data_IF_914482719852
#
_entry.id   IF_914482719852
#
_cell.length_a   1.000
_cell.length_b   1.000
_cell.length_c   1.000
_cell.angle_alpha   90.00
_cell.angle_beta   90.00
_cell.angle_gamma   90.00
#
_symmetry.space_group_name_H-M   'P 1'
#
loop_
_entity.id
_entity.type
_entity.pdbx_description
1 polymer ?
2 polymer ?
3 branched ?
4 non-polymer ?
5 non-polymer ?
6 water ?
#
# COMPACT_ATOMS: atom_id res chain seq x y z
N UNK A 1 -18.02 -10.43 8.84
CA UNK A 1 -16.91 -9.72 8.10
C UNK A 1 -17.30 -9.43 6.67
N UNK A 2 -17.00 -8.21 6.23
CA UNK A 2 -17.26 -7.80 4.86
C UNK A 2 -16.00 -7.16 4.31
N UNK A 3 -14.91 -7.96 4.27
CA UNK A 3 -13.59 -7.40 3.97
C UNK A 3 -13.32 -7.23 2.48
N UNK A 4 -14.36 -7.39 1.63
CA UNK A 4 -14.24 -7.01 0.20
C UNK A 4 -15.15 -5.81 -0.10
N UNK A 5 -15.73 -5.21 0.95
CA UNK A 5 -16.62 -4.07 0.72
C UNK A 5 -15.87 -2.86 0.13
N UNK A 6 -16.60 -2.12 -0.70
CA UNK A 6 -16.11 -0.91 -1.34
C UNK A 6 -16.89 0.28 -0.83
N UNK A 7 -16.25 1.43 -0.86
CA UNK A 7 -16.90 2.69 -0.52
C UNK A 7 -16.89 3.59 -1.73
N UNK A 8 -17.91 4.46 -1.85
CA UNK A 8 -17.94 5.41 -2.94
C UNK A 8 -17.03 6.61 -2.63
N UNK A 9 -16.08 6.87 -3.53
CA UNK A 9 -15.21 8.02 -3.44
C UNK A 9 -15.88 9.08 -4.33
N UNK A 10 -16.17 10.25 -3.74
CA UNK A 10 -16.92 11.25 -4.45
C UNK A 10 -16.10 11.93 -5.53
N UNK A 11 -16.79 12.40 -6.56
CA UNK A 11 -16.14 13.22 -7.57
C UNK A 11 -15.56 14.46 -6.95
N UNK A 12 -14.40 14.88 -7.43
CA UNK A 12 -13.83 16.10 -6.91
C UNK A 12 -12.55 16.50 -7.56
N UNK A 13 -12.07 17.67 -7.12
CA UNK A 13 -10.77 18.19 -7.50
C UNK A 13 -9.92 18.26 -6.26
N UNK A 14 -8.66 17.86 -6.37
CA UNK A 14 -7.75 17.89 -5.26
C UNK A 14 -6.36 18.29 -5.66
N UNK A 15 -5.55 18.65 -4.67
CA UNK A 15 -4.15 18.94 -4.87
C UNK A 15 -3.36 17.66 -4.65
N UNK A 16 -2.78 17.14 -5.72
CA UNK A 16 -1.90 15.98 -5.66
C UNK A 16 -0.47 16.47 -5.47
N UNK A 17 0.32 15.70 -4.74
CA UNK A 17 1.69 16.12 -4.44
C UNK A 17 1.72 17.25 -3.44
N UNK A 18 2.86 17.93 -3.33
CA UNK A 18 3.03 19.00 -2.36
C UNK A 18 4.14 19.94 -2.78
N UNK A 19 3.97 21.24 -2.50
CA UNK A 19 5.04 22.20 -2.76
C UNK A 19 5.97 22.32 -1.57
N UNK A 20 5.72 21.51 -0.54
CA UNK A 20 6.63 21.35 0.57
C UNK A 20 7.05 19.89 0.66
N UNK A 21 7.75 19.39 -0.38
CA UNK A 21 8.14 17.99 -0.38
C UNK A 21 9.05 17.66 0.77
N UNK A 22 8.85 16.47 1.34
CA UNK A 22 9.68 16.00 2.43
C UNK A 22 10.75 15.07 1.93
N UNK A 23 10.47 14.38 0.83
CA UNK A 23 11.47 13.56 0.14
C UNK A 23 11.53 13.98 -1.33
N UNK A 24 12.40 14.95 -1.60
CA UNK A 24 12.42 15.59 -2.90
C UNK A 24 12.76 14.63 -4.02
N UNK A 25 13.64 13.66 -3.75
CA UNK A 25 14.04 12.70 -4.80
C UNK A 25 12.90 11.87 -5.38
N UNK A 26 11.81 11.76 -4.62
CA UNK A 26 10.66 10.93 -5.01
C UNK A 26 9.61 11.68 -5.83
N UNK A 27 9.88 12.95 -6.16
CA UNK A 27 8.96 13.71 -6.98
C UNK A 27 7.62 13.89 -6.30
N UNK A 28 7.67 14.23 -5.02
CA UNK A 28 6.48 14.66 -4.28
C UNK A 28 5.95 16.01 -4.77
N UNK A 29 6.85 16.80 -5.36
CA UNK A 29 6.53 18.10 -5.91
C UNK A 29 6.53 17.99 -7.42
N UNK A 30 5.87 18.93 -8.11
CA UNK A 30 5.10 20.03 -7.57
C UNK A 30 3.66 19.63 -7.24
N UNK A 31 3.02 20.42 -6.40
CA UNK A 31 1.60 20.34 -6.18
C UNK A 31 0.87 20.64 -7.48
N UNK A 32 -0.15 19.86 -7.76
CA UNK A 32 -0.91 20.03 -9.00
C UNK A 32 -2.37 19.66 -8.79
N UNK A 33 -3.26 20.37 -9.47
CA UNK A 33 -4.69 20.18 -9.29
C UNK A 33 -5.20 19.10 -10.23
N UNK A 34 -5.83 18.08 -9.65
CA UNK A 34 -6.27 16.92 -10.40
C UNK A 34 -7.75 16.70 -10.17
N UNK A 35 -8.49 16.44 -11.25
CA UNK A 35 -9.92 16.16 -11.18
C UNK A 35 -10.14 14.66 -11.32
N UNK A 36 -10.94 14.09 -10.40
CA UNK A 36 -11.16 12.64 -10.34
C UNK A 36 -12.68 12.42 -10.39
N UNK A 37 -13.11 11.56 -11.30
CA UNK A 37 -14.51 11.21 -11.39
C UNK A 37 -14.86 10.27 -10.23
N UNK A 38 -16.12 10.30 -9.80
CA UNK A 38 -16.59 9.40 -8.75
C UNK A 38 -16.28 7.98 -9.13
N UNK A 39 -15.84 7.20 -8.14
CA UNK A 39 -15.54 5.80 -8.33
C UNK A 39 -15.64 5.06 -6.99
N UNK A 40 -15.34 3.76 -6.99
CA UNK A 40 -15.36 2.97 -5.75
C UNK A 40 -13.96 2.48 -5.36
N UNK A 41 -13.67 2.48 -4.08
CA UNK A 41 -12.38 2.01 -3.54
C UNK A 41 -12.67 0.98 -2.47
N UNK A 42 -11.91 -0.12 -2.47
CA UNK A 42 -11.95 -1.04 -1.36
C UNK A 42 -11.74 -0.34 -0.03
N UNK A 43 -12.57 -0.61 0.97
CA UNK A 43 -12.36 -0.08 2.29
C UNK A 43 -11.10 -0.61 2.95
N UNK A 44 -10.74 -1.84 2.62
CA UNK A 44 -9.65 -2.53 3.30
C UNK A 44 -8.61 -2.97 2.30
N UNK A 45 -7.37 -3.08 2.76
CA UNK A 45 -6.39 -3.85 2.00
C UNK A 45 -6.96 -5.25 1.76
N UNK A 46 -6.58 -5.91 0.69
CA UNK A 46 -7.00 -7.28 0.46
C UNK A 46 -6.37 -8.17 1.51
N UNK A 47 -7.21 -8.93 2.22
CA UNK A 47 -6.72 -9.83 3.29
C UNK A 47 -6.32 -11.20 2.79
N UNK A 48 -5.63 -11.94 3.66
CA UNK A 48 -5.29 -13.33 3.38
C UNK A 48 -6.53 -14.14 3.00
N UNK A 49 -7.60 -13.98 3.77
CA UNK A 49 -8.82 -14.75 3.51
C UNK A 49 -9.38 -14.40 2.14
N UNK A 50 -9.43 -13.11 1.82
CA UNK A 50 -9.97 -12.74 0.51
C UNK A 50 -9.07 -13.22 -0.62
N UNK A 51 -7.75 -13.16 -0.46
CA UNK A 51 -6.84 -13.66 -1.50
C UNK A 51 -6.99 -15.18 -1.65
N UNK A 52 -7.20 -15.86 -0.53
CA UNK A 52 -7.37 -17.29 -0.59
C UNK A 52 -8.61 -17.65 -1.38
N UNK A 53 -9.67 -16.84 -1.29
CA UNK A 53 -10.87 -17.15 -2.10
C UNK A 53 -10.53 -17.11 -3.60
N UNK A 54 -9.75 -16.12 -4.00
CA UNK A 54 -9.22 -15.95 -5.37
C UNK A 54 -8.42 -17.16 -5.78
N UNK A 55 -7.45 -17.55 -4.94
CA UNK A 55 -6.62 -18.72 -5.27
C UNK A 55 -7.47 -20.01 -5.35
N UNK A 56 -8.44 -20.15 -4.45
CA UNK A 56 -9.30 -21.33 -4.45
C UNK A 56 -10.07 -21.38 -5.75
N UNK A 57 -10.54 -20.24 -6.21
CA UNK A 57 -11.36 -20.17 -7.42
C UNK A 57 -10.57 -20.45 -8.69
N UNK A 58 -9.34 -19.92 -8.75
CA UNK A 58 -8.58 -19.86 -10.01
C UNK A 58 -7.39 -20.78 -10.10
N UNK A 59 -6.91 -21.23 -8.94
CA UNK A 59 -5.67 -21.99 -8.87
C UNK A 59 -4.42 -21.14 -9.00
N UNK A 60 -4.56 -19.81 -8.97
CA UNK A 60 -3.45 -18.90 -9.26
C UNK A 60 -2.22 -19.14 -8.38
N UNK A 61 -1.07 -19.33 -9.03
CA UNK A 61 0.24 -19.34 -8.39
C UNK A 61 0.87 -17.98 -8.51
N UNK A 62 1.23 -17.39 -7.38
CA UNK A 62 1.80 -16.04 -7.37
C UNK A 62 3.23 -16.05 -7.88
N UNK A 63 3.72 -14.91 -8.31
CA UNK A 63 5.06 -14.88 -8.87
C UNK A 63 6.11 -15.35 -7.85
N UNK A 64 5.95 -14.95 -6.59
CA UNK A 64 6.91 -15.39 -5.58
C UNK A 64 6.97 -16.91 -5.45
N UNK A 65 5.84 -17.59 -5.59
CA UNK A 65 5.84 -19.05 -5.53
C UNK A 65 6.60 -19.64 -6.70
N UNK A 66 6.44 -19.03 -7.86
CA UNK A 66 7.10 -19.49 -9.06
C UNK A 66 8.59 -19.22 -9.04
N UNK A 67 8.98 -18.03 -8.59
CA UNK A 67 10.41 -17.68 -8.43
C UNK A 67 11.07 -18.48 -7.32
N UNK A 68 10.32 -18.81 -6.27
CA UNK A 68 10.82 -19.63 -5.17
C UNK A 68 11.37 -18.83 -3.99
N UNK A 69 11.32 -17.51 -4.08
CA UNK A 69 11.69 -16.68 -2.94
C UNK A 69 10.97 -15.36 -2.97
N UNK A 70 11.08 -14.65 -1.85
CA UNK A 70 10.58 -13.28 -1.75
C UNK A 70 11.32 -12.56 -0.63
N UNK A 71 11.25 -11.24 -0.63
CA UNK A 71 11.97 -10.44 0.37
C UNK A 71 11.28 -10.43 1.73
N UNK A 72 12.05 -10.73 2.78
CA UNK A 72 11.56 -10.69 4.14
C UNK A 72 12.45 -9.77 4.97
N UNK A 73 11.83 -9.01 5.86
CA UNK A 73 12.53 -8.14 6.77
C UNK A 73 13.22 -8.94 7.90
N UNK A 74 14.50 -8.70 8.08
CA UNK A 74 15.29 -9.53 9.02
C UNK A 74 14.69 -9.58 10.41
N UNK A 75 14.12 -8.47 10.87
CA UNK A 75 13.65 -8.37 12.24
C UNK A 75 12.43 -9.22 12.51
N UNK A 76 11.99 -9.98 11.51
CA UNK A 76 10.83 -10.82 11.74
C UNK A 76 11.03 -12.26 11.47
N UNK A 77 12.26 -12.59 11.14
CA UNK A 77 12.69 -13.97 11.18
C UNK A 77 12.83 -14.42 12.65
N UNK A 90 19.39 -7.58 -2.07
CA UNK A 90 18.53 -6.68 -1.31
C UNK A 90 18.82 -5.20 -1.51
N UNK A 91 17.85 -4.38 -1.12
CA UNK A 91 18.00 -2.93 -1.14
C UNK A 91 18.63 -2.42 0.16
N UNK A 92 18.60 -3.23 1.22
CA UNK A 92 19.23 -2.90 2.49
C UNK A 92 19.62 -4.17 3.22
N UNK A 93 20.58 -4.10 4.16
CA UNK A 93 20.97 -5.31 4.87
C UNK A 93 19.84 -6.01 5.61
N UNK A 94 18.79 -5.26 5.95
CA UNK A 94 17.65 -5.82 6.68
C UNK A 94 16.62 -6.49 5.77
N UNK A 95 16.90 -6.51 4.46
CA UNK A 95 16.03 -7.21 3.50
C UNK A 95 16.76 -8.41 2.94
N UNK A 96 16.21 -9.59 3.18
CA UNK A 96 16.79 -10.86 2.76
C UNK A 96 15.84 -11.56 1.80
N UNK A 97 16.35 -12.05 0.66
CA UNK A 97 15.55 -12.90 -0.22
C UNK A 97 15.48 -14.28 0.41
N UNK A 98 14.29 -14.66 0.86
CA UNK A 98 14.11 -15.91 1.60
C UNK A 98 13.44 -16.98 0.74
N UNK A 99 14.08 -18.12 0.61
CA UNK A 99 13.52 -19.21 -0.19
C UNK A 99 12.27 -19.71 0.50
N UNK A 100 11.19 -19.81 -0.26
CA UNK A 100 9.93 -20.28 0.27
C UNK A 100 9.10 -19.28 1.04
N UNK A 101 9.49 -18.00 1.01
CA UNK A 101 8.64 -16.95 1.59
C UNK A 101 7.68 -16.55 0.49
N UNK A 102 6.40 -16.51 0.83
CA UNK A 102 5.35 -16.16 -0.12
C UNK A 102 4.07 -15.85 0.67
N UNK A 103 2.96 -15.61 -0.03
CA UNK A 103 1.79 -15.11 0.68
C UNK A 103 1.30 -16.01 1.82
N UNK A 104 1.45 -17.35 1.65
CA UNK A 104 1.01 -18.32 2.66
C UNK A 104 2.03 -18.50 3.78
N UNK A 105 3.25 -18.02 3.55
CA UNK A 105 4.42 -18.30 4.40
C UNK A 105 5.23 -17.00 4.48
N UNK A 106 4.65 -15.99 5.15
CA UNK A 106 5.18 -14.63 5.06
C UNK A 106 6.60 -14.38 5.58
N UNK A 107 7.12 -15.26 6.44
CA UNK A 107 8.51 -15.14 6.85
C UNK A 107 9.38 -16.28 6.40
N UNK A 108 8.84 -17.13 5.54
CA UNK A 108 9.56 -18.33 5.10
C UNK A 108 8.75 -19.57 5.35
N UNK A 109 9.31 -20.74 4.94
CA UNK A 109 8.57 -22.00 4.92
C UNK A 109 7.96 -22.47 6.24
N UNK A 110 8.54 -22.04 7.36
CA UNK A 110 8.00 -22.45 8.67
C UNK A 110 7.28 -21.29 9.36
N UNK A 111 6.65 -20.45 8.55
CA UNK A 111 5.68 -19.49 9.02
C UNK A 111 4.36 -19.84 8.35
N UNK A 112 3.28 -19.29 8.90
CA UNK A 112 1.94 -19.59 8.43
C UNK A 112 1.04 -18.35 8.51
N UNK A 113 -0.05 -18.39 7.75
CA UNK A 113 -1.10 -17.38 7.86
C UNK A 113 -2.34 -17.87 8.62
N UNK A 114 -2.30 -19.07 9.22
CA UNK A 114 -3.50 -19.61 9.84
C UNK A 114 -4.02 -18.75 10.97
N UNK A 115 -3.12 -18.10 11.69
CA UNK A 115 -3.50 -17.25 12.81
C UNK A 115 -3.74 -15.77 12.44
N UNK A 116 -3.62 -15.43 11.15
CA UNK A 116 -3.77 -14.02 10.73
C UNK A 116 -4.56 -13.93 9.43
N UNK A 117 -5.74 -14.59 9.40
CA UNK A 117 -6.53 -14.62 8.17
C UNK A 117 -6.99 -13.24 7.74
N UNK A 118 -7.17 -12.35 8.71
CA UNK A 118 -7.71 -10.98 8.47
C UNK A 118 -6.66 -9.89 8.28
N UNK A 119 -5.39 -10.30 8.23
CA UNK A 119 -4.29 -9.39 7.94
C UNK A 119 -4.13 -9.26 6.43
N UNK A 120 -3.54 -8.15 5.98
CA UNK A 120 -3.34 -7.96 4.54
C UNK A 120 -2.50 -9.04 3.94
N UNK A 121 -2.85 -9.46 2.74
CA UNK A 121 -2.00 -10.38 1.99
C UNK A 121 -0.71 -9.69 1.61
N UNK A 122 0.39 -10.44 1.73
CA UNK A 122 1.74 -9.97 1.42
C UNK A 122 2.42 -10.84 0.34
N UNK A 123 3.60 -10.41 -0.11
CA UNK A 123 4.38 -11.12 -1.11
C UNK A 123 3.64 -11.28 -2.39
N UNK A 124 2.81 -10.29 -2.66
CA UNK A 124 2.05 -10.20 -3.90
C UNK A 124 2.66 -9.13 -4.80
N UNK A 125 2.95 -9.53 -6.05
CA UNK A 125 3.50 -8.63 -7.04
C UNK A 125 2.45 -7.78 -7.67
N UNK A 126 2.87 -6.84 -8.50
CA UNK A 126 1.90 -6.00 -9.24
C UNK A 126 1.02 -6.87 -10.17
N UNK A 127 1.64 -7.85 -10.81
CA UNK A 127 0.88 -8.74 -11.63
C UNK A 127 -0.09 -9.56 -10.81
N UNK A 128 0.34 -10.01 -9.62
CA UNK A 128 -0.55 -10.79 -8.76
C UNK A 128 -1.78 -9.94 -8.41
N UNK A 129 -1.52 -8.68 -8.09
CA UNK A 129 -2.54 -7.73 -7.63
C UNK A 129 -3.52 -7.47 -8.77
N UNK A 130 -3.00 -7.26 -9.97
CA UNK A 130 -3.88 -7.03 -11.12
C UNK A 130 -4.76 -8.29 -11.40
N UNK A 131 -4.18 -9.48 -11.27
CA UNK A 131 -4.94 -10.75 -11.45
C UNK A 131 -6.09 -10.83 -10.45
N UNK A 132 -5.79 -10.57 -9.18
CA UNK A 132 -6.82 -10.59 -8.12
C UNK A 132 -7.91 -9.56 -8.38
N UNK A 133 -7.51 -8.32 -8.60
CA UNK A 133 -8.51 -7.26 -8.73
C UNK A 133 -9.41 -7.56 -9.94
N UNK A 134 -8.81 -7.99 -11.05
CA UNK A 134 -9.60 -8.28 -12.24
C UNK A 134 -10.51 -9.46 -12.00
N UNK A 135 -10.02 -10.49 -11.31
CA UNK A 135 -10.86 -11.65 -10.98
C UNK A 135 -12.09 -11.14 -10.24
N UNK A 136 -11.88 -10.15 -9.35
CA UNK A 136 -12.94 -9.66 -8.48
C UNK A 136 -13.88 -8.67 -9.16
N UNK A 137 -13.66 -8.39 -10.43
CA UNK A 137 -14.49 -7.44 -11.16
C UNK A 137 -14.10 -6.01 -10.89
N UNK A 138 -12.84 -5.85 -10.48
CA UNK A 138 -12.28 -4.56 -10.12
C UNK A 138 -10.98 -4.30 -10.87
N UNK A 139 -10.18 -3.36 -10.38
CA UNK A 139 -8.88 -3.00 -10.99
C UNK A 139 -8.02 -2.36 -9.90
N UNK A 140 -6.73 -2.13 -10.20
CA UNK A 140 -5.93 -1.32 -9.29
C UNK A 140 -6.36 0.14 -9.45
N UNK A 141 -6.23 0.95 -8.39
CA UNK A 141 -6.46 2.39 -8.51
C UNK A 141 -5.26 3.03 -9.19
N UNK A 142 -5.47 4.18 -9.85
CA UNK A 142 -4.35 4.98 -10.28
C UNK A 142 -3.69 5.60 -9.07
N UNK A 143 -2.50 6.14 -9.24
CA UNK A 143 -1.86 6.85 -8.13
C UNK A 143 -2.71 8.04 -7.69
N UNK A 144 -3.21 8.79 -8.66
CA UNK A 144 -4.06 9.93 -8.35
C UNK A 144 -5.34 9.52 -7.61
N UNK A 145 -6.00 8.46 -8.08
CA UNK A 145 -7.18 7.96 -7.35
C UNK A 145 -6.78 7.56 -5.94
N UNK A 146 -5.66 6.84 -5.84
CA UNK A 146 -5.20 6.37 -4.53
C UNK A 146 -4.96 7.54 -3.58
N UNK A 147 -4.21 8.55 -4.06
CA UNK A 147 -3.85 9.68 -3.23
C UNK A 147 -5.08 10.50 -2.84
N UNK A 148 -5.95 10.75 -3.79
CA UNK A 148 -7.21 11.43 -3.51
C UNK A 148 -7.97 10.73 -2.39
N UNK A 149 -8.05 9.42 -2.50
CA UNK A 149 -8.79 8.61 -1.55
C UNK A 149 -8.10 8.65 -0.18
N UNK A 150 -6.76 8.52 -0.17
CA UNK A 150 -5.94 8.60 1.04
C UNK A 150 -6.26 9.88 1.81
N UNK A 151 -6.33 10.98 1.05
CA UNK A 151 -6.47 12.28 1.70
C UNK A 151 -7.83 12.46 2.39
N UNK A 152 -8.83 11.67 1.99
CA UNK A 152 -10.07 11.57 2.74
C UNK A 152 -10.82 12.87 2.93
N UNK A 153 -10.77 13.68 1.88
CA UNK A 153 -11.54 14.91 1.85
C UNK A 153 -10.90 16.11 2.53
N UNK A 154 -9.65 15.97 3.00
CA UNK A 154 -8.88 17.08 3.53
C UNK A 154 -7.89 17.59 2.51
N UNK A 155 -7.59 18.89 2.60
CA UNK A 155 -6.70 19.53 1.65
C UNK A 155 -5.31 19.78 2.25
N UNK A 156 -4.28 19.34 1.54
CA UNK A 156 -2.90 19.67 1.85
C UNK A 156 -2.42 19.25 3.23
N UNK A 157 -2.91 18.10 3.71
CA UNK A 157 -2.48 17.57 4.99
C UNK A 157 -1.47 16.45 4.82
N UNK A 158 -0.67 16.21 5.84
CA UNK A 158 0.33 15.17 5.77
C UNK A 158 -0.30 13.80 5.68
N UNK A 159 -1.33 13.59 6.52
CA UNK A 159 -1.89 12.24 6.76
C UNK A 159 -3.36 12.22 6.46
N UNK A 160 -3.94 11.04 6.31
CA UNK A 160 -5.38 10.99 6.00
C UNK A 160 -6.25 11.80 6.97
N UNK A 161 -5.80 11.99 8.21
CA UNK A 161 -6.60 12.53 9.30
C UNK A 161 -6.20 13.96 9.64
N UNK A 162 -5.10 14.47 9.06
CA UNK A 162 -4.57 15.76 9.48
C UNK A 162 -3.05 15.81 9.48
N UNK A 163 -2.52 16.79 10.22
CA UNK A 163 -1.06 16.98 10.28
C UNK A 163 -0.36 16.44 11.54
N UNK A 164 -1.09 16.02 12.55
CA UNK A 164 -0.49 15.45 13.77
C UNK A 164 -0.41 13.94 13.61
N UNK A 165 0.73 13.32 13.94
CA UNK A 165 0.85 11.87 13.82
C UNK A 165 -0.07 11.11 14.76
N UNK A 166 -0.18 11.59 16.00
CA UNK A 166 -1.01 10.97 17.06
C UNK A 166 -2.05 11.96 17.56
N UNK A 167 -3.09 12.19 16.75
CA UNK A 167 -4.07 13.18 17.17
C UNK A 167 -4.78 12.72 18.43
N UNK A 168 -4.97 13.65 19.38
CA UNK A 168 -5.65 13.32 20.63
C UNK A 168 -4.91 12.19 21.36
N UNK A 169 -3.63 12.04 21.08
CA UNK A 169 -2.82 11.03 21.76
C UNK A 169 -3.12 9.60 21.31
N UNK A 170 -3.78 9.44 20.17
CA UNK A 170 -4.19 8.13 19.70
C UNK A 170 -3.37 7.70 18.46
N UNK A 171 -3.05 6.42 18.36
CA UNK A 171 -2.44 5.94 17.17
C UNK A 171 -3.50 5.77 16.09
N UNK A 172 -3.19 6.27 14.90
CA UNK A 172 -4.14 6.26 13.78
C UNK A 172 -3.70 5.35 12.60
N UNK A 173 -2.52 4.74 12.70
CA UNK A 173 -1.99 3.87 11.66
C UNK A 173 -0.92 2.95 12.24
N UNK A 174 -0.67 1.85 11.56
CA UNK A 174 0.32 0.89 12.01
C UNK A 174 1.63 1.17 11.27
N UNK A 175 2.55 1.82 11.96
CA UNK A 175 3.90 2.08 11.47
C UNK A 175 4.89 1.58 12.53
N UNK A 176 6.13 2.03 12.48
CA UNK A 176 7.14 1.62 13.45
C UNK A 176 7.25 2.60 14.59
N UNK A 177 7.45 2.10 15.82
CA UNK A 177 7.89 2.97 16.90
C UNK A 177 9.15 2.38 17.44
N UNK A 178 10.09 3.24 17.76
CA UNK A 178 11.36 2.78 18.35
C UNK A 178 12.50 3.13 17.40
N UNK A 179 13.62 2.43 17.54
CA UNK A 179 14.79 2.72 16.73
C UNK A 179 14.86 1.73 15.59
N UNK A 180 14.60 2.19 14.38
CA UNK A 180 14.60 1.28 13.23
C UNK A 180 16.06 1.02 12.78
N UNK A 181 16.38 -0.24 12.43
CA UNK A 181 15.62 -1.50 12.41
C UNK A 181 15.77 -2.39 13.64
N UNK A 182 16.50 -1.91 14.65
CA UNK A 182 16.87 -2.76 15.78
C UNK A 182 15.71 -3.03 16.72
N UNK A 183 14.87 -2.03 16.97
CA UNK A 183 13.84 -2.17 17.99
C UNK A 183 12.53 -1.53 17.56
N UNK A 184 11.52 -2.36 17.40
CA UNK A 184 10.13 -1.95 17.23
C UNK A 184 9.41 -2.21 18.54
N UNK A 185 8.99 -1.13 19.19
CA UNK A 185 8.39 -1.25 20.50
C UNK A 185 6.97 -1.80 20.46
N UNK A 186 6.31 -1.74 19.31
CA UNK A 186 4.91 -2.22 19.23
C UNK A 186 3.94 -1.37 20.02
N UNK A 187 4.32 -0.13 20.26
CA UNK A 187 3.48 0.84 20.97
C UNK A 187 2.09 0.95 20.34
N UNK A 188 1.99 0.91 19.00
CA UNK A 188 0.70 1.08 18.34
C UNK A 188 -0.16 -0.19 18.35
N UNK A 189 0.34 -1.25 18.99
CA UNK A 189 -0.43 -2.49 19.12
C UNK A 189 -0.04 -3.62 18.18
N UNK A 190 0.85 -3.33 17.22
CA UNK A 190 1.24 -4.30 16.20
C UNK A 190 2.70 -4.16 15.82
N UNK A 191 3.47 -5.22 15.98
CA UNK A 191 4.84 -5.22 15.46
C UNK A 191 4.90 -5.44 13.94
N UNK A 192 4.24 -6.51 13.49
CA UNK A 192 4.07 -6.72 12.07
C UNK A 192 2.78 -6.11 11.59
N UNK A 193 2.08 -6.81 10.70
CA UNK A 193 0.80 -6.30 10.25
C UNK A 193 -0.27 -6.33 11.33
N UNK A 194 -1.34 -5.61 11.02
CA UNK A 194 -2.58 -5.57 11.81
C UNK A 194 -3.70 -6.06 10.93
N UNK A 195 -4.81 -6.49 11.52
CA UNK A 195 -5.99 -6.80 10.71
C UNK A 195 -6.35 -5.64 9.78
N UNK A 196 -6.94 -5.97 8.64
CA UNK A 196 -7.21 -4.96 7.63
C UNK A 196 -8.22 -3.93 8.11
N UNK A 197 -9.01 -4.28 9.13
CA UNK A 197 -9.98 -3.35 9.70
C UNK A 197 -9.57 -2.64 11.01
N UNK A 198 -8.26 -2.68 11.30
CA UNK A 198 -7.70 -2.01 12.43
C UNK A 198 -7.58 -0.52 12.17
N UNK A 199 -7.54 0.21 13.27
CA UNK A 199 -7.34 1.70 13.33
C UNK A 199 -8.54 2.44 12.77
N UNK A 200 -8.63 3.74 13.03
CA UNK A 200 -9.82 4.45 12.55
C UNK A 200 -9.87 4.54 11.03
N UNK A 201 -11.07 4.63 10.47
CA UNK A 201 -11.21 4.95 9.06
C UNK A 201 -10.88 6.43 8.80
N UNK A 202 -10.52 6.75 7.57
CA UNK A 202 -10.40 8.15 7.19
C UNK A 202 -11.77 8.69 6.79
N UNK A 203 -11.78 9.91 6.29
CA UNK A 203 -13.03 10.61 6.05
C UNK A 203 -13.89 9.93 4.99
N UNK A 204 -13.30 9.11 4.15
CA UNK A 204 -14.02 8.40 3.11
C UNK A 204 -14.35 6.96 3.51
N UNK A 205 -13.98 6.50 4.70
CA UNK A 205 -14.25 5.12 5.02
C UNK A 205 -13.18 4.10 4.81
N UNK A 206 -11.97 4.57 4.52
CA UNK A 206 -10.85 3.70 4.23
C UNK A 206 -10.05 3.41 5.47
N UNK A 207 -9.62 2.15 5.57
CA UNK A 207 -8.80 1.66 6.68
C UNK A 207 -7.38 1.39 6.19
N UNK A 208 -6.40 1.80 7.01
CA UNK A 208 -4.97 1.47 6.80
C UNK A 208 -4.47 1.89 5.46
N UNK A 209 -5.01 2.98 4.93
CA UNK A 209 -4.52 3.53 3.68
C UNK A 209 -3.07 4.06 3.79
N UNK A 210 -2.69 4.65 4.91
CA UNK A 210 -1.26 4.75 5.27
C UNK A 210 -0.90 3.70 6.31
N UNK A 211 0.34 3.23 6.27
CA UNK A 211 0.75 2.14 7.13
C UNK A 211 0.22 0.76 6.83
N UNK A 212 0.58 -0.21 7.67
CA UNK A 212 0.22 -1.62 7.56
C UNK A 212 0.97 -2.23 6.39
N UNK A 213 0.34 -2.40 5.23
CA UNK A 213 1.03 -2.86 4.02
C UNK A 213 1.13 -1.67 3.05
N UNK A 214 2.27 -1.52 2.37
CA UNK A 214 2.37 -0.69 1.17
C UNK A 214 1.31 -1.15 0.18
N UNK A 215 0.91 -0.26 -0.76
CA UNK A 215 -0.13 -0.61 -1.70
C UNK A 215 0.23 -0.31 -3.15
N UNK A 216 0.14 -1.31 -4.03
CA UNK A 216 0.37 -1.11 -5.45
C UNK A 216 -0.68 -0.17 -6.05
N UNK A 217 -0.25 0.61 -7.04
CA UNK A 217 -1.16 1.33 -7.92
C UNK A 217 -0.87 0.98 -9.38
N UNK A 218 -1.75 1.43 -10.26
CA UNK A 218 -1.62 1.03 -11.66
C UNK A 218 -0.51 1.77 -12.44
N UNK A 219 -0.08 2.92 -11.93
CA UNK A 219 0.78 3.82 -12.72
C UNK A 219 2.20 3.30 -12.87
N UNK A 220 2.79 3.54 -14.04
CA UNK A 220 4.25 3.51 -14.16
C UNK A 220 4.84 4.67 -13.38
N UNK A 221 6.03 4.47 -12.83
CA UNK A 221 6.70 5.49 -12.02
C UNK A 221 7.47 6.50 -12.86
N UNK A 222 7.26 7.78 -12.57
CA UNK A 222 8.17 8.85 -12.97
C UNK A 222 8.26 9.81 -11.81
N UNK A 223 9.34 10.59 -11.76
CA UNK A 223 9.45 11.66 -10.77
C UNK A 223 9.26 13.01 -11.42
N UNK A 224 9.00 13.02 -12.73
CA UNK A 224 8.82 14.28 -13.48
C UNK A 224 7.35 14.58 -13.75
N UNK A 225 6.79 15.47 -12.93
CA UNK A 225 5.40 15.89 -13.07
C UNK A 225 5.25 17.34 -13.55
N UNK A 226 4.32 17.53 -14.48
CA UNK A 226 3.90 18.87 -14.88
C UNK A 226 2.99 19.48 -13.80
N UNK A 227 2.96 20.81 -13.77
CA UNK A 227 2.07 21.56 -12.90
C UNK A 227 0.68 21.67 -13.52
N UNK A 228 0.53 21.19 -14.75
CA UNK A 228 -0.72 21.31 -15.48
C UNK A 228 -1.84 20.57 -14.77
N UNK A 229 -3.06 21.10 -14.90
CA UNK A 229 -4.25 20.44 -14.38
C UNK A 229 -4.58 19.23 -15.23
N UNK A 230 -5.08 18.16 -14.60
CA UNK A 230 -5.39 16.92 -15.34
C UNK A 230 -6.68 16.31 -14.85
N UNK A 231 -7.22 15.43 -15.68
CA UNK A 231 -8.46 14.74 -15.45
C UNK A 231 -8.21 13.25 -15.49
N UNK A 232 -8.45 12.56 -14.38
CA UNK A 232 -8.32 11.12 -14.32
C UNK A 232 -6.98 10.65 -14.89
N UNK A 233 -5.88 11.29 -14.45
CA UNK A 233 -4.58 10.93 -15.03
C UNK A 233 -4.18 9.51 -14.75
N UNK A 234 -3.43 8.93 -15.69
CA UNK A 234 -3.04 7.51 -15.60
C UNK A 234 -1.55 7.30 -15.35
N UNK A 235 -0.78 8.40 -15.28
CA UNK A 235 0.67 8.28 -15.16
C UNK A 235 1.27 8.18 -16.55
N UNK A 236 2.59 8.04 -16.62
CA UNK A 236 3.24 8.00 -17.94
C UNK A 236 2.94 6.70 -18.66
N UNK A 237 3.02 6.71 -20.01
CA UNK A 237 2.65 5.54 -20.82
C UNK A 237 3.65 4.41 -20.80
N UNK A 238 4.87 4.69 -20.34
CA UNK A 238 5.91 3.69 -20.26
C UNK A 238 6.72 3.86 -18.99
N UNK A 239 7.50 2.84 -18.66
CA UNK A 239 8.34 2.88 -17.49
C UNK A 239 8.93 1.52 -17.21
N UNK A 240 9.62 1.39 -16.10
CA UNK A 240 10.21 0.10 -15.66
C UNK A 240 9.73 -0.32 -14.28
N UNK A 241 9.25 0.65 -13.49
CA UNK A 241 8.77 0.39 -12.13
C UNK A 241 7.35 0.90 -12.01
N UNK A 242 6.52 0.21 -11.25
CA UNK A 242 5.18 0.72 -10.95
C UNK A 242 5.18 1.41 -9.59
N UNK A 243 4.24 2.33 -9.42
CA UNK A 243 4.12 3.14 -8.22
C UNK A 243 3.45 2.36 -7.10
N UNK A 244 4.04 2.45 -5.91
CA UNK A 244 3.37 2.02 -4.65
C UNK A 244 3.22 3.19 -3.69
N UNK A 245 2.23 3.11 -2.81
CA UNK A 245 1.88 4.23 -1.95
C UNK A 245 1.62 3.78 -0.51
N UNK A 246 1.80 4.76 0.38
CA UNK A 246 1.23 4.72 1.72
C UNK A 246 2.07 4.26 2.90
N UNK A 247 3.23 3.69 2.64
CA UNK A 247 4.05 3.16 3.71
C UNK A 247 3.46 1.91 4.33
N UNK A 248 4.12 1.44 5.39
CA UNK A 248 3.85 0.12 5.96
C UNK A 248 4.13 0.14 7.46
N UNK A 249 3.96 -1.04 8.06
CA UNK A 249 4.29 -1.23 9.47
C UNK A 249 5.77 -1.01 9.84
N UNK A 250 6.61 -0.94 8.81
CA UNK A 250 8.06 -0.68 8.96
C UNK A 250 8.40 0.80 8.91
N UNK A 251 7.48 1.65 8.44
CA UNK A 251 7.84 3.00 8.15
C UNK A 251 8.10 3.80 9.43
N UNK A 252 9.04 4.74 9.34
CA UNK A 252 9.38 5.60 10.46
C UNK A 252 9.91 6.95 9.94
N UNK A 253 9.71 7.99 10.73
CA UNK A 253 10.16 9.34 10.40
C UNK A 253 11.64 9.36 10.08
N UNK A 254 12.41 8.52 10.77
CA UNK A 254 13.88 8.53 10.70
C UNK A 254 14.47 7.89 9.44
N UNK A 255 13.73 7.06 8.72
CA UNK A 255 14.34 6.42 7.56
C UNK A 255 13.46 6.24 6.31
N UNK A 256 12.17 6.04 6.51
CA UNK A 256 11.23 5.81 5.40
C UNK A 256 9.95 6.54 5.78
N UNK A 257 10.00 7.86 5.68
CA UNK A 257 8.92 8.75 6.10
C UNK A 257 7.87 8.83 5.01
N UNK A 258 7.21 7.69 4.74
CA UNK A 258 6.31 7.59 3.59
C UNK A 258 4.88 7.17 3.94
N UNK A 259 4.52 7.30 5.23
CA UNK A 259 3.15 7.13 5.68
C UNK A 259 2.36 8.43 5.53
N UNK A 260 2.64 9.15 4.44
CA UNK A 260 1.94 10.40 4.07
C UNK A 260 1.24 10.16 2.74
N UNK A 261 0.09 10.79 2.49
CA UNK A 261 -0.60 10.55 1.22
C UNK A 261 0.24 11.01 0.04
N UNK A 262 0.99 12.08 0.20
CA UNK A 262 1.84 12.59 -0.89
C UNK A 262 3.07 11.76 -1.20
N UNK A 263 3.48 10.93 -0.25
CA UNK A 263 4.67 10.12 -0.44
C UNK A 263 4.44 9.11 -1.55
N UNK A 264 5.54 8.55 -2.06
CA UNK A 264 5.46 7.63 -3.16
C UNK A 264 6.77 6.91 -3.30
N UNK A 265 6.68 5.66 -3.72
CA UNK A 265 7.85 4.86 -4.02
C UNK A 265 7.49 3.90 -5.16
N UNK A 266 8.38 2.95 -5.43
CA UNK A 266 8.23 2.15 -6.65
C UNK A 266 8.96 0.83 -6.53
N UNK A 267 8.57 -0.12 -7.39
CA UNK A 267 9.28 -1.37 -7.55
C UNK A 267 8.98 -1.90 -8.94
N UNK A 268 9.84 -2.77 -9.44
CA UNK A 268 9.51 -3.49 -10.67
C UNK A 268 8.27 -4.36 -10.43
N UNK A 269 7.43 -4.54 -11.47
CA UNK A 269 6.16 -5.23 -11.29
C UNK A 269 6.21 -6.68 -10.82
N UNK A 270 7.34 -7.36 -10.99
CA UNK A 270 7.49 -8.72 -10.53
C UNK A 270 8.04 -8.79 -9.11
N UNK A 271 8.17 -7.64 -8.43
CA UNK A 271 8.65 -7.57 -7.05
C UNK A 271 7.61 -8.01 -6.04
N UNK A 272 8.09 -8.54 -4.91
CA UNK A 272 7.23 -8.93 -3.79
C UNK A 272 8.02 -8.80 -2.48
N UNK A 273 7.32 -8.53 -1.40
CA UNK A 273 7.99 -8.38 -0.10
C UNK A 273 7.00 -8.50 1.03
N UNK A 274 7.55 -8.63 2.25
CA UNK A 274 6.77 -8.86 3.43
C UNK A 274 6.08 -7.62 3.99
N UNK A 275 6.20 -6.50 3.27
CA UNK A 275 5.53 -5.26 3.69
C UNK A 275 4.71 -4.62 2.58
N UNK A 276 4.35 -5.42 1.56
CA UNK A 276 3.72 -4.87 0.36
C UNK A 276 2.52 -5.68 -0.02
N UNK A 277 1.37 -5.00 -0.12
CA UNK A 277 0.10 -5.58 -0.54
C UNK A 277 -0.61 -4.63 -1.46
N UNK A 278 -1.95 -4.61 -1.35
CA UNK A 278 -2.74 -3.81 -2.27
C UNK A 278 -4.21 -3.78 -1.88
N UNK A 279 -4.94 -2.86 -2.51
CA UNK A 279 -6.41 -2.84 -2.45
C UNK A 279 -6.87 -2.51 -3.88
N UNK A 280 -8.12 -2.85 -4.18
CA UNK A 280 -8.67 -2.61 -5.51
C UNK A 280 -9.60 -1.41 -5.52
N UNK A 281 -9.92 -0.99 -6.74
CA UNK A 281 -10.87 0.07 -7.06
C UNK A 281 -11.78 -0.41 -8.20
N UNK A 282 -12.83 0.35 -8.49
CA UNK A 282 -13.73 0.01 -9.58
C UNK A 282 -14.50 1.24 -10.02
N UNK A 283 -14.83 1.30 -11.30
CA UNK A 283 -15.61 2.41 -11.83
C UNK A 283 -17.04 2.39 -11.31
N UNK A 284 -17.60 1.19 -11.19
CA UNK A 284 -18.95 0.95 -10.68
C UNK A 284 -18.89 -0.25 -9.75
N UNK A 285 -19.94 -0.50 -8.99
CA UNK A 285 -19.95 -1.66 -8.11
C UNK A 285 -19.92 -2.95 -8.92
N UNK A 286 -19.09 -3.92 -8.51
CA UNK A 286 -19.11 -5.22 -9.16
C UNK A 286 -20.32 -6.06 -8.71
N UNK B 1 12.42 1.37 0.78
CA UNK B 1 11.35 0.79 1.67
C UNK B 1 10.94 -0.65 1.32
N UNK B 2 11.07 -1.03 0.05
CA UNK B 2 10.91 -2.41 -0.39
C UNK B 2 11.95 -2.61 -1.53
N UNK B 3 12.80 -3.65 -1.43
CA UNK B 3 13.74 -3.90 -2.53
C UNK B 3 13.03 -4.49 -3.74
N UNK B 4 13.46 -4.12 -4.94
CA UNK B 4 12.92 -4.77 -6.14
C UNK B 4 13.57 -6.13 -6.31
N UNK B 5 12.83 -7.04 -6.95
CA UNK B 5 13.25 -8.41 -7.13
C UNK B 5 14.51 -8.44 -7.98
X LIG C 1 -10.18 -22.58 0.24
X LIG C 1 -11.10 -22.09 1.38
X LIG C 1 -10.98 -23.02 2.60
X LIG C 1 -11.09 -24.50 2.20
X LIG C 1 -10.09 -24.78 1.07
X LIG C 1 -10.14 -26.22 0.60
X LIG C 1 -11.62 -19.69 1.68
X LIG C 1 -11.09 -18.37 2.20
X LIG C 1 -10.80 -20.74 1.84
X LIG C 1 -11.99 -22.67 3.53
X LIG C 1 -10.78 -25.32 3.32
X LIG C 1 -10.43 -23.94 -0.03
X LIG C 1 -11.47 -26.46 0.20
X LIG C 1 -12.72 -19.73 1.14
X LIG C 2 -11.71 -26.40 3.50
X LIG C 2 -11.26 -27.18 4.75
X LIG C 2 -12.30 -28.16 5.28
X LIG C 2 -13.69 -27.56 5.27
X LIG C 2 -13.96 -27.03 3.85
X LIG C 2 -15.39 -26.56 3.67
X LIG C 2 -8.82 -27.37 4.66
X LIG C 2 -7.70 -27.90 3.80
X LIG C 2 -10.02 -27.89 4.43
X LIG C 2 -11.94 -28.53 6.60
X LIG C 2 -14.63 -28.53 5.63
X LIG C 2 -13.04 -25.97 3.63
X LIG C 2 -15.77 -25.66 4.69
X LIG C 2 -8.60 -26.50 5.51
X LIG D 1 -1.77 0.24 3.77
X LIG E 1 3.31 -0.92 14.47
X LIG F 1 8.32 0.74 4.79
#
# INVERSE_FOLDING_TARGET
>A
LAHSKMVPIPAGVFTMGTDDPQIKQDGEAPARRVTIDAFYMDAYEVSNTEFEKFVNSTGYLTEAEKFGDSFVFEGMLSEQVKTNIQQAVAAAPWWLPVKGANWRHPEGPDSTILHRPDHPVLHVSWNDAVAYCTWAGKRLPTEAEWEYSCRGGLHNRLFPWGNKLQPKGQHYANIWQGEFPVTNTGEDGFQGTAPVDAFPPNGYGLYNIVGNAWEWTSDWWTVHHSVEETLNPKGPPSGKDRVKKGGSYMSHRSYCYRYRCAARSQNTPDSSASNLGFRCAADRLP
>B
CTPSR
>C hetero
1 NAG C1 C2 C3 C4 C5 C6 C7 C8 N2 O3 O4 O5 O6 O7
2 NAG C1 C2 C3 C4 C5 C6 C7 C8 N2 O3 O4 O5 O6 O7
>D hetero
1 CA CA
>E hetero
1 CA CA
>F hetero
1 CL CL
#
